data_IF_890565155773
#
_entry.id   IF_890565155773
#
_cell.length_a   1.000
_cell.length_b   1.000
_cell.length_c   1.000
_cell.angle_alpha   90.00
_cell.angle_beta   90.00
_cell.angle_gamma   90.00
#
_symmetry.space_group_name_H-M   'P 1'
#
loop_
_entity.id
_entity.type
_entity.pdbx_description
1 polymer ?
#
# COMPACT_ATOMS: atom_id res chain seq x y z
N UNK A 1 -9.79 -10.10 -14.32
CA UNK A 1 -9.01 -10.75 -15.30
C UNK A 1 -8.50 -11.06 -14.09
N UNK A 2 -8.30 -12.69 -13.63
CA UNK A 2 -7.63 -12.94 -12.38
C UNK A 2 -6.11 -12.88 -12.97
N UNK A 3 -5.05 -12.00 -12.34
CA UNK A 3 -3.67 -11.49 -12.40
C UNK A 3 -3.13 -12.70 -11.64
N UNK A 4 -2.25 -13.55 -12.38
CA UNK A 4 -1.24 -14.77 -11.63
C UNK A 4 -0.35 -13.60 -10.74
N UNK A 5 -0.77 -13.91 -9.30
CA UNK A 5 0.09 -13.30 -7.98
C UNK A 5 0.85 -14.52 -7.64
N UNK A 6 1.81 -14.48 -8.37
CA UNK A 6 3.44 -15.21 -8.14
C UNK A 6 3.94 -14.58 -7.40
N UNK A 7 4.34 -13.39 -7.50
CA UNK A 7 5.40 -12.96 -5.94
C UNK A 7 4.51 -13.26 -4.54
N UNK A 8 3.42 -13.45 -4.62
CA UNK A 8 3.52 -14.14 -2.92
C UNK A 8 3.93 -15.73 -2.34
N UNK A 9 4.50 -16.44 -3.50
CA UNK A 9 4.93 -17.71 -2.87
C UNK A 9 6.32 -17.79 -2.86
N UNK A 10 6.82 -16.09 -2.56
CA UNK A 10 8.08 -15.60 -2.39
C UNK A 10 8.38 -14.89 -1.11
N UNK A 11 7.77 -15.79 -0.04
CA UNK A 11 8.23 -14.97 1.71
C UNK A 11 9.14 -16.31 2.21
N UNK A 12 9.70 -15.96 3.12
CA UNK A 12 10.90 -16.33 3.97
C UNK A 12 10.05 -17.06 5.17
N UNK A 13 9.54 -18.20 5.57
CA UNK A 13 8.18 -18.08 6.36
C UNK A 13 8.82 -18.59 7.61
N UNK A 14 9.88 -17.93 8.22
CA UNK A 14 10.36 -18.64 9.80
C UNK A 14 9.14 -18.02 10.64
N UNK A 15 8.63 -18.65 11.12
CA UNK A 15 7.31 -18.47 12.32
C UNK A 15 5.94 -17.28 11.59
N UNK A 16 5.83 -17.52 10.57
CA UNK A 16 4.48 -17.00 10.25
C UNK A 16 3.45 -18.02 9.84
N UNK A 17 1.92 -18.14 9.81
CA UNK A 17 1.17 -18.82 9.07
C UNK A 17 0.62 -18.24 8.01
N UNK A 18 0.74 -18.04 6.88
CA UNK A 18 0.38 -17.50 5.53
C UNK A 18 -1.55 -18.05 5.59
N UNK A 19 -2.68 -17.10 5.13
CA UNK A 19 -3.56 -17.21 4.82
C UNK A 19 -4.13 -16.53 4.27
N UNK A 20 -5.09 -16.63 2.80
CA UNK A 20 -5.80 -15.88 2.66
C UNK A 20 -7.28 -15.42 2.78
N UNK A 21 -7.63 -14.10 2.71
CA UNK A 21 -8.96 -13.75 2.95
C UNK A 21 -9.88 -12.54 1.88
N UNK A 22 -10.61 -13.52 1.12
CA UNK A 22 -11.34 -12.90 -0.18
C UNK A 22 -12.75 -12.59 0.12
N UNK A 23 -12.75 -11.21 0.22
CA UNK A 23 -14.58 -10.57 0.28
C UNK A 23 -14.67 -10.01 -1.09
N UNK A 24 -15.94 -10.16 -1.68
CA UNK A 24 -15.86 -9.87 -3.21
C UNK A 24 -14.45 -8.91 -3.88
N UNK A 25 -14.29 -7.89 -4.26
CA UNK A 25 -13.09 -7.26 -4.90
C UNK A 25 -11.79 -7.57 -3.90
N UNK A 26 -11.52 -7.13 -2.52
CA UNK A 26 -10.96 -7.31 -2.14
C UNK A 26 -10.06 -9.02 -1.82
N UNK A 27 -8.69 -8.98 -2.39
CA UNK A 27 -8.16 -10.39 -1.69
C UNK A 27 -7.12 -9.72 -0.74
N UNK A 28 -6.75 -10.57 0.18
CA UNK A 28 -5.79 -10.15 0.98
C UNK A 28 -5.25 -11.70 1.24
N UNK A 29 -3.75 -11.11 1.12
CA UNK A 29 -2.48 -12.18 2.17
C UNK A 29 -2.54 -11.52 3.60
N UNK A 30 -2.51 -12.79 4.43
CA UNK A 30 -2.50 -12.34 5.77
C UNK A 30 -1.17 -13.41 6.16
N UNK A 31 0.16 -12.88 6.72
CA UNK A 31 0.87 -13.56 7.12
C UNK A 31 0.64 -13.03 9.25
N UNK A 32 0.73 -14.24 10.29
CA UNK A 32 0.39 -14.10 11.56
C UNK A 32 1.06 -15.52 12.41
N UNK A 33 0.93 -14.93 13.48
CA UNK A 33 1.32 -15.73 14.37
C UNK A 33 0.85 -17.42 14.46
N UNK A 34 -0.20 -17.44 13.72
CA UNK A 34 -1.40 -18.24 13.75
C UNK A 34 -2.79 -17.85 12.41
N UNK A 35 -3.18 -18.62 12.40
CA UNK A 35 -4.24 -18.94 11.71
C UNK A 35 -5.42 -18.26 12.06
N UNK A 36 -6.05 -16.63 11.36
CA UNK A 36 -6.97 -15.89 12.27
C UNK A 36 -7.81 -15.94 10.94
N UNK A 37 -7.98 -16.40 9.98
CA UNK A 37 -8.76 -16.32 8.87
C UNK A 37 -10.17 -15.71 9.59
N UNK A 38 -11.10 -16.16 10.34
CA UNK A 38 -12.49 -15.60 10.32
C UNK A 38 -12.40 -14.38 11.06
N UNK A 39 -11.74 -13.83 11.55
CA UNK A 39 -11.17 -12.78 12.39
C UNK A 39 -10.86 -11.95 11.77
N UNK A 40 -10.33 -12.00 10.85
CA UNK A 40 -10.11 -11.24 9.57
C UNK A 40 -10.77 -10.65 8.34
N UNK A 41 -11.78 -11.87 8.01
CA UNK A 41 -13.05 -11.81 7.43
C UNK A 41 -13.95 -10.62 7.96
N UNK A 42 -14.11 -11.07 8.94
CA UNK A 42 -14.95 -9.95 9.73
C UNK A 42 -14.88 -8.83 10.04
N UNK A 43 -13.55 -8.62 10.30
CA UNK A 43 -13.19 -7.64 9.84
C UNK A 43 -13.23 -6.64 8.73
N UNK A 44 -12.88 -7.08 7.99
CA UNK A 44 -12.77 -6.62 6.17
C UNK A 44 -14.31 -6.90 5.91
N UNK A 45 -14.97 -7.92 6.26
CA UNK A 45 -16.64 -7.05 6.25
C UNK A 45 -16.78 -6.05 6.73
N UNK A 46 -16.62 -5.29 7.91
CA UNK A 46 -16.90 -4.33 8.64
C UNK A 46 -16.28 -2.98 8.07
N UNK A 47 -15.05 -3.16 7.66
CA UNK A 47 -14.21 -2.07 7.33
C UNK A 47 -14.91 -1.76 5.91
N UNK A 48 -15.15 -3.03 4.86
CA UNK A 48 -15.89 -2.58 4.13
C UNK A 48 -17.12 -2.25 3.75
N UNK A 49 -18.09 -2.25 5.08
CA UNK A 49 -19.36 -1.51 5.19
C UNK A 49 -19.21 -0.49 5.51
N UNK A 50 -18.77 0.24 6.21
CA UNK A 50 -18.20 1.35 5.97
C UNK A 50 -18.28 2.32 5.24
N UNK A 51 -17.32 1.68 4.26
CA UNK A 51 -17.03 2.01 2.90
C UNK A 51 -18.05 2.09 1.86
N UNK A 52 -18.46 1.06 1.57
CA UNK A 52 -19.57 0.73 1.15
C UNK A 52 -20.71 1.97 1.41
N UNK A 53 -21.16 1.98 2.59
CA UNK A 53 -23.00 3.00 3.38
C UNK A 53 -22.05 4.40 3.14
N UNK A 54 -20.84 4.63 2.83
CA UNK A 54 -20.12 5.93 2.67
C UNK A 54 -20.28 6.13 1.60
N UNK A 55 -19.92 5.70 0.65
CA UNK A 55 -20.14 5.85 -1.07
C UNK A 55 -21.11 5.98 -1.47
N UNK A 56 -22.52 4.84 -1.00
CA UNK A 56 -24.00 4.87 -1.12
C UNK A 56 -24.93 6.00 -0.49
N UNK A 57 -24.06 6.78 0.29
CA UNK A 57 -24.84 8.32 0.91
C UNK A 57 -23.97 9.66 0.21
N UNK A 58 -23.10 9.53 -0.26
CA UNK A 58 -22.08 10.21 -0.76
C UNK A 58 -21.43 9.92 -2.24
N UNK A 59 -22.31 9.23 -3.29
CA UNK A 59 -21.51 9.01 -4.87
C UNK A 59 -20.20 9.17 -5.16
N UNK A 60 -20.27 10.25 -5.34
CA UNK A 60 -19.23 12.00 -5.89
C UNK A 60 -17.46 11.29 -4.88
N UNK A 61 -18.12 10.55 -3.82
CA UNK A 61 -16.27 9.90 -3.03
C UNK A 61 -16.03 8.65 -3.58
N UNK A 62 -16.52 8.24 -4.47
CA UNK A 62 -15.74 6.68 -5.26
C UNK A 62 -15.28 7.24 -6.37
N UNK A 63 -15.23 8.55 -7.25
CA UNK A 63 -15.37 9.03 -8.50
C UNK A 63 -14.53 10.72 -9.04
N UNK A 64 -14.35 11.07 -7.81
CA UNK A 64 -13.94 12.24 -7.22
C UNK A 64 -12.01 11.79 -7.37
N UNK A 65 -11.09 12.69 -8.15
CA UNK A 65 -9.61 12.93 -8.04
C UNK A 65 -9.17 13.85 -7.35
N UNK A 66 -10.08 14.55 -6.98
CA UNK A 66 -9.47 15.91 -6.30
C UNK A 66 -9.63 15.37 -4.33
N UNK A 67 -9.10 16.01 -3.60
CA UNK A 67 -9.35 15.86 -2.64
C UNK A 67 -10.54 16.08 -1.73
N UNK A 68 -11.16 15.12 -0.88
CA UNK A 68 -12.44 15.09 -0.51
C UNK A 68 -12.77 16.10 0.87
N UNK A 69 -13.61 16.87 0.54
CA UNK A 69 -13.91 18.07 1.56
C UNK A 69 -14.89 17.32 2.57
N UNK A 70 -14.31 17.01 3.51
CA UNK A 70 -15.04 16.76 4.94
C UNK A 70 -16.40 17.24 5.94
N UNK A 71 -17.18 17.24 5.34
CA UNK A 71 -18.31 18.01 6.59
C UNK A 71 -19.27 16.70 7.52
N UNK A 72 -18.37 16.15 8.22
CA UNK A 72 -18.92 15.67 9.68
C UNK A 72 -18.08 14.50 10.08
N UNK A 73 -18.43 14.10 11.06
CA UNK A 73 -18.06 13.07 11.76
C UNK A 73 -18.15 11.58 10.58
N UNK A 74 -17.06 10.78 10.40
CA UNK A 74 -17.12 9.31 9.33
C UNK A 74 -16.38 8.47 10.17
N UNK A 75 -16.56 7.16 10.03
CA UNK A 75 -15.75 6.19 10.13
C UNK A 75 -14.11 6.37 10.43
N UNK A 76 -13.73 6.07 11.57
CA UNK A 76 -12.10 5.69 11.01
C UNK A 76 -11.79 5.86 9.57
N UNK A 77 -11.57 4.96 8.85
CA UNK A 77 -11.48 4.17 7.64
C UNK A 77 -11.51 5.31 6.59
N UNK A 78 -12.89 5.87 6.95
CA UNK A 78 -13.02 7.35 5.57
C UNK A 78 -12.52 8.57 6.19
N UNK A 79 -11.96 8.36 7.38
CA UNK A 79 -11.58 9.74 8.02
C UNK A 79 -9.81 9.59 7.38
N UNK A 80 -9.39 8.24 7.52
CA UNK A 80 -7.92 7.91 7.18
C UNK A 80 -8.06 8.39 5.67
N UNK A 81 -8.70 7.79 4.51
CA UNK A 81 -8.92 7.95 3.49
C UNK A 81 -9.29 9.46 3.16
N UNK A 82 -9.79 10.69 3.46
CA UNK A 82 -9.82 11.53 3.14
C UNK A 82 -8.46 12.74 3.47
N UNK A 83 -8.09 12.25 4.94
CA UNK A 83 -6.58 13.24 5.38
C UNK A 83 -5.48 12.66 4.42
N UNK A 84 -5.46 11.00 3.85
CA UNK A 84 -4.15 10.85 2.75
C UNK A 84 -4.15 11.13 1.60
N UNK A 85 -5.97 11.33 0.88
CA UNK A 85 -5.91 11.98 -0.25
C UNK A 85 -6.02 13.42 -0.35
N UNK A 86 -6.27 14.59 0.64
CA UNK A 86 -6.14 15.72 1.14
C UNK A 86 -4.24 15.67 1.12
N UNK A 87 -3.88 14.90 1.90
CA UNK A 87 -2.13 15.20 2.03
C UNK A 87 -1.60 14.61 0.82
N UNK A 88 -1.41 13.92 -0.50
CA UNK A 88 -1.12 13.88 -1.43
C UNK A 88 -1.65 14.53 -2.57
N UNK A 89 -3.38 15.04 -2.19
CA UNK A 89 -3.38 15.97 -3.50
C UNK A 89 -4.23 15.19 -4.52
N UNK A 90 -5.08 13.93 -4.17
CA UNK A 90 -5.82 12.90 -4.58
C UNK A 90 -7.00 12.56 -4.29
N UNK A 91 -7.94 12.47 -4.93
CA UNK A 91 -9.09 11.52 -4.28
C UNK A 91 -9.29 10.14 -2.76
N UNK A 92 -10.00 9.85 -2.58
CA UNK A 92 -9.97 9.65 -1.37
C UNK A 92 -9.93 7.85 -1.70
N UNK A 93 -10.40 7.34 -3.33
CA UNK A 93 -10.01 6.46 -3.23
C UNK A 93 -9.11 5.88 -3.45
N UNK A 94 -7.71 6.89 -4.12
CA UNK A 94 -6.79 6.67 -4.42
C UNK A 94 -5.69 6.12 -2.76
N UNK A 95 -6.69 5.87 -1.89
CA UNK A 95 -5.89 5.38 -0.56
C UNK A 95 -6.82 3.74 -0.16
N UNK A 96 -7.67 3.30 -0.78
CA UNK A 96 -8.57 2.81 -0.35
C UNK A 96 -8.21 0.86 -0.09
N UNK A 97 -6.94 0.45 -0.46
CA UNK A 97 -6.68 -0.55 -0.50
C UNK A 97 -5.48 -0.63 0.89
N UNK A 98 -4.71 0.44 0.72
CA UNK A 98 -3.90 0.67 1.90
C UNK A 98 -4.51 0.86 3.06
N UNK A 99 -5.85 1.78 3.21
CA UNK A 99 -6.84 2.15 4.19
C UNK A 99 -7.01 0.44 4.90
N UNK A 100 -8.05 -0.11 4.00
CA UNK A 100 -7.96 -1.44 4.20
C UNK A 100 -6.66 -2.53 4.78
N UNK A 101 -6.08 -2.86 4.27
CA UNK A 101 -4.79 -3.45 5.12
C UNK A 101 -4.36 -3.17 6.11
N UNK A 102 -4.10 -1.84 6.68
CA UNK A 102 -4.10 -1.08 8.11
C UNK A 102 -5.07 -1.23 8.77
N UNK A 103 -6.22 -1.01 8.49
CA UNK A 103 -7.20 -1.69 9.91
C UNK A 103 -7.32 -2.91 9.90
N UNK A 104 -7.19 -3.69 8.73
CA UNK A 104 -7.28 -5.29 9.16
C UNK A 104 -6.03 -5.38 9.48
N UNK A 105 -4.47 -5.18 9.77
CA UNK A 105 -3.49 -5.07 10.25
C UNK A 105 -3.34 -4.67 11.91
N UNK A 106 -4.00 -3.60 11.63
CA UNK A 106 -4.00 -2.84 13.16
C UNK A 106 -5.70 -3.53 13.88
N UNK A 107 -7.05 -4.28 13.53
CA UNK A 107 -7.60 -5.21 13.94
C UNK A 107 -6.86 -6.41 14.68
N UNK A 108 -5.99 -7.27 14.03
CA UNK A 108 -5.58 -8.24 14.15
C UNK A 108 -4.57 -8.37 15.05
N UNK A 109 -3.81 -7.14 15.23
CA UNK A 109 -2.72 -6.66 16.41
C UNK A 109 -3.38 -6.68 17.63
N UNK A 110 -4.91 -6.77 18.07
CA UNK A 110 -5.29 -6.95 19.17
C UNK A 110 -5.65 -8.49 19.76
N UNK A 111 -4.63 -9.13 18.51
CA UNK A 111 -4.97 -10.54 18.91
C UNK A 111 -3.59 -11.26 19.06
N UNK A 112 -2.80 -10.37 18.47
CA UNK A 112 -1.30 -11.29 17.45
C UNK A 112 -0.27 -10.17 17.93
N UNK A 113 1.05 -10.38 18.50
CA UNK A 113 1.75 -9.68 18.09
C UNK A 113 2.62 -9.04 16.84
N UNK A 114 2.40 -9.87 16.06
CA UNK A 114 2.68 -9.73 14.74
C UNK A 114 2.40 -9.71 13.37
N UNK A 115 1.88 -9.01 12.86
CA UNK A 115 1.20 -9.62 10.95
C UNK A 115 2.04 -8.76 10.19
N UNK A 116 1.70 -9.40 9.26
CA UNK A 116 1.92 -8.94 7.56
C UNK A 116 0.39 -8.77 6.68
N UNK A 117 -0.22 -8.01 6.14
CA UNK A 117 -1.01 -7.74 5.41
C UNK A 117 -0.83 -7.00 4.51
N UNK A 118 -1.11 -8.01 3.45
CA UNK A 118 -0.85 -7.68 2.20
C UNK A 118 -2.30 -7.18 1.52
N UNK A 119 -2.81 -6.22 0.37
CA UNK A 119 -3.60 -5.77 -0.31
C UNK A 119 -3.12 -5.59 -1.74
N UNK A 120 -2.45 -6.29 -2.23
CA UNK A 120 -2.13 -6.09 -4.13
C UNK A 120 -0.62 -5.46 -3.48
N UNK A 121 -0.52 -4.27 -4.26
CA UNK A 121 0.63 -3.48 -3.91
C UNK A 121 0.58 -3.09 -2.79
N UNK A 122 -0.27 -2.82 -1.63
CA UNK A 122 -0.06 -2.35 -0.67
C UNK A 122 0.04 -3.13 0.94
N UNK A 123 0.86 -2.42 1.74
CA UNK A 123 1.60 -3.86 2.62
C UNK A 123 1.43 -3.28 3.91
N UNK A 124 1.06 -3.51 4.75
CA UNK A 124 1.40 -3.06 6.57
C UNK A 124 1.69 -4.33 6.98
N UNK A 125 2.53 -3.86 7.53
CA UNK A 125 3.78 -4.64 7.97
C UNK A 125 3.96 -4.49 9.53
N UNK A 126 3.76 -4.98 10.69
CA UNK A 126 4.37 -4.97 12.14
C UNK A 126 5.14 -6.86 12.30
N UNK A 127 6.25 -6.58 12.45
CA UNK A 127 6.78 -7.87 12.63
C UNK A 127 7.61 -7.92 14.27
N UNK A 128 8.31 -8.75 14.64
CA UNK A 128 9.50 -8.63 15.94
C UNK A 128 10.81 -8.97 14.71
N UNK A 129 10.89 -9.65 13.86
CA UNK A 129 12.48 -9.72 12.88
C UNK A 129 12.44 -8.99 12.08
N UNK A 130 13.80 -8.07 11.50
CA UNK A 130 13.56 -7.47 10.10
C UNK A 130 12.85 -8.09 9.06
N UNK A 131 12.54 -7.55 8.15
CA UNK A 131 11.98 -7.58 6.47
C UNK A 131 12.31 -7.49 5.72
N UNK A 132 12.43 -8.13 4.55
CA UNK A 132 12.77 -7.09 2.98
C UNK A 132 11.15 -7.47 2.32
N UNK A 133 10.98 -5.93 1.95
CA UNK A 133 9.70 -5.81 1.29
C UNK A 133 10.13 -6.11 -0.32
N UNK A 134 10.19 -6.99 -1.33
CA UNK A 134 11.02 -6.84 -2.50
C UNK A 134 9.66 -6.09 -3.52
N UNK A 135 10.26 -5.10 -4.82
CA UNK A 135 9.53 -4.11 -5.22
C UNK A 135 9.08 -4.88 -7.07
N UNK A 136 7.93 -5.60 -6.70
CA UNK A 136 7.38 -5.36 -8.49
C UNK A 136 7.40 -4.72 -9.16
N UNK A 137 8.23 -4.79 -9.76
CA UNK A 137 8.00 -3.16 -11.38
C UNK A 137 7.41 -3.54 -12.78
N UNK A 138 7.14 -4.83 -13.01
CA UNK A 138 6.38 -5.89 -14.07
C UNK A 138 7.36 -5.84 -14.80
N UNK A 139 7.57 -5.44 -16.57
CA UNK A 139 8.67 -5.89 -17.54
C UNK A 139 9.94 -5.31 -17.06
N UNK A 140 10.44 -4.41 -16.09
CA UNK A 140 11.21 -3.70 -15.67
C UNK A 140 12.22 -4.94 -15.65
N UNK A 141 13.34 -4.84 -16.27
CA UNK A 141 14.70 -5.78 -15.58
C UNK A 141 15.10 -5.18 -14.34
N UNK A 142 14.34 -4.45 -13.43
CA UNK A 142 14.38 -4.35 -12.20
C UNK A 142 13.43 -4.75 -11.22
N UNK A 143 12.44 -5.20 -11.71
CA UNK A 143 11.39 -6.12 -11.39
C UNK A 143 11.89 -7.32 -10.32
N UNK A 144 11.75 -7.35 -9.36
CA UNK A 144 12.09 -8.38 -8.43
C UNK A 144 13.27 -8.64 -8.33
N UNK A 145 14.49 -7.48 -8.63
CA UNK A 145 16.08 -7.36 -8.10
C UNK A 145 16.34 -6.68 -7.18
N UNK A 146 15.38 -5.51 -6.58
CA UNK A 146 14.91 -4.74 -5.43
C UNK A 146 14.46 -4.92 -4.77
N UNK A 147 15.02 -4.92 -2.85
CA UNK A 147 14.10 -5.14 -2.39
C UNK A 147 14.33 -3.75 -1.20
N UNK A 148 12.88 -2.96 -0.19
CA UNK A 148 13.25 -2.73 1.04
C UNK A 148 13.72 -3.36 2.32
N UNK A 149 14.61 -3.28 2.48
CA UNK A 149 15.00 -3.95 4.26
C UNK A 149 13.95 -2.89 5.41
N UNK A 150 13.73 -3.17 6.06
CA UNK A 150 13.18 -2.88 6.98
C UNK A 150 13.37 -3.57 8.54
N UNK A 151 13.63 -2.68 9.27
CA UNK A 151 14.40 -2.91 10.45
C UNK A 151 12.97 -3.60 11.41
N UNK A 152 13.36 -4.59 12.38
CA UNK A 152 12.05 -4.67 13.16
C UNK A 152 11.59 -3.37 14.05
N UNK A 153 10.36 -2.81 13.81
CA UNK A 153 10.04 -1.73 14.69
C UNK A 153 8.98 -2.11 15.75
N UNK A 154 8.87 -0.89 16.40
CA UNK A 154 7.99 -1.06 17.65
C UNK A 154 6.56 -0.26 17.03
N UNK A 155 6.71 0.24 15.85
CA UNK A 155 5.49 0.62 15.48
C UNK A 155 5.37 -0.02 14.07
N UNK A 156 3.95 -0.38 13.65
CA UNK A 156 3.68 -1.05 12.33
C UNK A 156 4.42 0.55 11.28
N UNK A 157 4.52 -0.39 10.04
CA UNK A 157 5.13 0.52 8.91
C UNK A 157 4.28 -0.24 7.49
N UNK A 158 4.38 1.05 6.79
CA UNK A 158 3.47 0.58 6.19
C UNK A 158 4.71 0.05 4.45
N UNK A 159 4.23 -0.09 3.90
CA UNK A 159 5.14 -0.28 1.93
C UNK A 159 3.64 -0.26 1.06
N UNK A 160 3.77 0.95 0.50
CA UNK A 160 2.25 0.84 -0.54
C UNK A 160 2.86 0.90 -1.71
N UNK A 161 2.47 0.52 -3.32
CA UNK A 161 3.41 0.66 -4.20
C UNK A 161 1.75 0.82 -5.54
N UNK A 162 2.44 1.90 -5.96
CA UNK A 162 1.66 2.02 -7.12
C UNK A 162 2.08 1.91 -8.51
N UNK A 163 1.61 1.05 -9.65
CA UNK A 163 2.07 0.83 -11.43
C UNK A 163 1.29 1.56 -11.93
N UNK A 164 2.00 2.34 -12.72
CA UNK A 164 1.19 2.96 -13.99
C UNK A 164 0.87 1.45 -15.34
N UNK A 165 1.99 0.49 -15.07
CA UNK A 165 2.31 -0.40 -16.23
C UNK A 165 1.53 -2.01 -15.74
N UNK A 166 0.80 -1.80 -14.41
CA UNK A 166 0.20 -3.13 -14.00
C UNK A 166 -0.92 -3.05 -13.06
N UNK A 167 -2.03 -3.50 -13.16
CA UNK A 167 -3.17 -3.55 -12.82
C UNK A 167 -4.30 -2.63 -13.26
N UNK A 168 -5.30 -2.54 -12.19
CA UNK A 168 -6.69 -2.43 -12.65
C UNK A 168 -7.01 -1.03 -12.10
N UNK A 169 -5.58 -0.67 -11.07
CA UNK A 169 -6.08 0.77 -10.64
C UNK A 169 -5.93 1.75 -11.63
N UNK A 170 -6.79 3.04 -11.19
CA UNK A 170 -6.52 4.22 -12.19
C UNK A 170 -4.93 5.00 -11.87
N UNK A 171 -4.05 4.01 -12.51
CA UNK A 171 -2.72 5.24 -12.51
C UNK A 171 -2.33 6.01 -13.64
N UNK A 172 -2.49 7.21 -13.96
CA UNK A 172 -2.37 8.36 -14.91
C UNK A 172 -1.05 8.43 -16.01
N UNK A 173 -0.09 7.45 -15.01
CA UNK A 173 1.20 7.63 -14.82
C UNK A 173 2.26 6.80 -15.84
N UNK A 174 3.21 6.35 -15.95
CA UNK A 174 3.78 5.01 -16.81
C UNK A 174 5.30 4.58 -15.96
N UNK A 175 4.97 4.61 -14.76
CA UNK A 175 6.27 4.36 -13.57
C UNK A 175 5.91 2.89 -13.69
N UNK A 176 7.06 2.21 -13.52
CA UNK A 176 6.65 0.46 -13.29
C UNK A 176 6.38 0.35 -12.08
N UNK A 177 7.24 0.84 -11.03
CA UNK A 177 6.40 0.91 -9.80
C UNK A 177 7.07 2.24 -9.22
N UNK A 178 6.20 2.88 -7.93
CA UNK A 178 6.01 3.92 -7.26
C UNK A 178 6.14 3.31 -5.59
N UNK A 179 6.69 2.97 -5.31
CA UNK A 179 7.09 2.16 -3.60
C UNK A 179 6.75 3.45 -2.75
N UNK A 180 6.52 4.20 -1.64
CA UNK A 180 6.06 4.49 -0.49
C UNK A 180 6.14 3.99 0.55
N UNK A 181 6.63 4.81 1.63
CA UNK A 181 7.19 3.77 2.74
C UNK A 181 6.67 5.19 3.84
N UNK A 182 5.72 4.69 4.55
CA UNK A 182 5.23 5.48 5.49
C UNK A 182 4.33 5.05 7.25
N UNK A 183 4.49 5.50 8.08
CA UNK A 183 3.34 5.10 9.35
C UNK A 183 2.49 4.65 9.17
N UNK A 184 1.76 4.85 7.83
CA UNK A 184 0.15 4.65 7.42
C UNK A 184 0.10 4.09 6.14
N UNK A 185 -0.66 2.94 6.01
CA UNK A 185 -1.05 2.43 4.32
C UNK A 185 -1.53 3.63 3.65
N UNK A 186 -3.26 4.25 4.31
CA UNK A 186 -3.74 5.10 3.65
C UNK A 186 -3.24 5.99 2.62
N UNK A 187 -1.78 6.74 3.55
CA UNK A 187 -1.03 7.65 3.60
C UNK A 187 -0.18 7.32 2.09
N UNK A 188 0.59 6.09 2.11
CA UNK A 188 1.67 5.69 1.59
C UNK A 188 0.81 5.10 0.15
N UNK A 189 -0.13 4.99 0.15
CA UNK A 189 -1.25 4.13 -0.80
C UNK A 189 -1.44 5.16 -2.08
N UNK A 190 -2.16 6.53 -1.12
CA UNK A 190 -2.60 7.68 -1.73
C UNK A 190 -1.54 8.17 -2.42
N UNK A 191 -0.36 8.68 -1.84
CA UNK A 191 1.10 9.20 -2.13
C UNK A 191 1.73 8.45 -3.04
N UNK A 192 1.60 7.14 -3.39
CA UNK A 192 1.84 6.32 -4.65
C UNK A 192 1.31 6.22 -5.70
N UNK A 193 -0.04 6.45 -5.51
CA UNK A 193 -0.75 6.96 -6.64
C UNK A 193 -0.60 8.24 -7.08
N UNK A 194 -0.39 9.22 -6.29
CA UNK A 194 0.07 10.76 -6.42
C UNK A 194 1.06 10.93 -7.42
N UNK A 195 2.19 10.28 -7.12
CA UNK A 195 3.72 10.37 -7.35
C UNK A 195 3.40 9.35 -9.01
N UNK A 196 3.14 8.20 -8.64
CA UNK A 196 2.79 7.13 -9.96
C UNK A 196 2.09 8.38 -11.08
N UNK A 197 1.34 8.89 -10.91
CA UNK A 197 0.74 10.12 -11.77
C UNK A 197 1.63 11.17 -12.27
N UNK A 198 2.80 11.56 -11.90
CA UNK A 198 3.36 12.66 -12.19
C UNK A 198 4.57 11.89 -12.77
N UNK A 199 4.79 10.62 -13.28
CA UNK A 199 6.22 9.66 -13.49
C UNK A 199 5.35 10.14 -14.87
N UNK A 200 5.97 10.32 -16.16
CA UNK A 200 5.48 9.81 -17.57
C UNK A 200 6.89 9.36 -18.37
N UNK A 201 7.70 9.34 -17.95
CA UNK A 201 9.39 9.09 -18.22
C UNK A 201 10.50 8.96 -17.39
N UNK A 202 11.56 8.44 -17.55
CA UNK A 202 12.45 8.48 -16.14
C UNK A 202 13.23 9.98 -15.89
N UNK A 203 12.95 10.89 -16.93
CA UNK A 203 12.99 12.26 -16.62
C UNK A 203 12.58 12.84 -15.60
N UNK A 204 11.39 12.12 -15.14
CA UNK A 204 10.01 13.00 -13.87
C UNK A 204 10.41 12.37 -13.10
N UNK A 205 11.63 11.09 -12.54
CA UNK A 205 11.56 10.68 -10.98
C UNK A 205 12.15 11.42 -10.14
N UNK A 206 13.05 12.48 -10.75
CA UNK A 206 13.60 13.14 -9.28
C UNK A 206 12.22 14.18 -9.32
N UNK A 207 11.75 14.96 -9.96
CA UNK A 207 10.48 15.83 -9.77
C UNK A 207 9.59 15.44 -9.09
N UNK A 208 9.07 14.16 -9.13
CA UNK A 208 8.12 13.44 -8.41
C UNK A 208 8.66 12.67 -7.00
N UNK A 209 9.76 12.43 -7.17
CA UNK A 209 10.86 12.64 -5.69
C UNK A 209 10.84 13.80 -4.64
N UNK A 210 10.66 14.98 -5.68
CA UNK A 210 10.67 16.17 -4.89
C UNK A 210 9.03 16.60 -4.23
N UNK A 211 8.12 16.40 -5.15
CA UNK A 211 7.03 16.31 -4.55
C UNK A 211 6.47 15.35 -3.52
N UNK A 212 7.24 14.21 -3.18
CA UNK A 212 6.83 13.50 -2.03
C UNK A 212 7.37 13.74 -0.98
N UNK A 213 8.48 14.53 -1.17
CA UNK A 213 9.06 15.12 0.00
C UNK A 213 8.52 16.10 0.79
N UNK A 214 7.80 16.47 0.41
CA UNK A 214 6.80 18.12 0.72
C UNK A 214 5.70 17.17 1.70
N UNK A 215 5.52 15.95 1.60
CA UNK A 215 3.90 15.57 1.85
C UNK A 215 4.21 15.06 3.05
N UNK A 216 3.35 15.52 4.41
CA UNK A 216 4.47 15.17 5.92
C UNK A 216 3.77 13.72 6.04
N UNK A 217 4.73 12.69 6.80
CA UNK A 217 4.48 11.27 7.17
C UNK A 217 5.17 10.00 5.93
N UNK A 218 5.80 11.01 5.44
CA UNK A 218 6.16 9.74 4.17
C UNK A 218 7.78 9.68 4.41
N UNK A 219 8.10 8.64 4.86
CA UNK A 219 9.75 7.87 5.39
C UNK A 219 10.69 7.60 4.37
N UNK A 220 10.05 7.16 3.11
CA UNK A 220 10.77 6.90 2.00
C UNK A 220 10.04 6.90 0.81
N UNK A 221 10.78 7.02 -0.36
CA UNK A 221 10.37 6.81 -1.71
C UNK A 221 11.29 6.12 -2.54
N UNK A 222 10.54 5.01 -3.52
CA UNK A 222 10.79 4.35 -4.64
C UNK A 222 10.26 4.16 -5.78
N UNK A 223 11.16 4.70 -6.97
CA UNK A 223 10.05 4.80 -8.25
C UNK A 223 11.39 3.81 -9.30
N UNK A 224 10.80 3.08 -9.96
CA UNK A 224 11.44 2.51 -11.03
C UNK A 224 10.76 3.01 -11.98
N UNK A 225 11.52 2.85 -13.47
CA UNK A 225 11.05 3.63 -14.60
C UNK A 225 11.98 3.09 -15.70
N UNK A 226 11.45 1.80 -16.64
CA UNK A 226 12.69 1.37 -17.32
C UNK A 226 13.90 0.57 -16.35
N UNK A 227 15.39 1.18 -16.66
CA UNK A 227 16.18 0.57 -16.16
C UNK A 227 16.15 1.39 -14.91
N UNK A 228 15.39 2.35 -14.73
CA UNK A 228 16.14 4.02 -13.92
C UNK A 228 15.42 3.46 -12.67
N UNK A 229 15.98 4.13 -11.41
CA UNK A 229 15.71 3.69 -9.87
C UNK A 229 15.85 5.23 -9.32
N UNK A 230 15.05 5.93 -8.87
CA UNK A 230 15.44 6.72 -7.91
C UNK A 230 14.81 6.90 -6.79
N UNK A 231 15.57 7.14 -5.33
CA UNK A 231 14.88 6.57 -3.77
C UNK A 231 15.56 7.81 -3.04
N UNK A 232 14.41 8.00 -2.51
CA UNK A 232 15.00 9.03 -1.38
C UNK A 232 14.03 8.76 -0.17
N UNK A 233 14.99 9.13 1.41
CA UNK A 233 14.55 8.86 2.46
C UNK A 233 15.32 7.65 3.33
N UNK A 234 14.83 7.54 4.97
CA UNK A 234 15.48 6.56 5.24
C UNK A 234 15.52 5.40 4.96
N UNK A 235 15.62 4.76 3.96
CA UNK A 235 15.79 3.34 3.26
C UNK A 235 17.32 2.61 2.70
N UNK A 236 16.81 1.16 3.27
CA UNK A 236 18.57 0.36 3.06
C UNK A 236 17.52 -0.94 1.94
N UNK A 237 18.03 -0.10 0.48
CA UNK A 237 17.54 -0.87 -0.44
C UNK A 237 19.02 -1.86 -0.55
N UNK A 238 18.28 -3.05 -0.67
CA UNK A 238 18.98 -4.15 -0.96
C UNK A 238 19.08 -4.95 -2.29
N UNK A 239 19.63 -5.44 -2.95
CA UNK A 239 19.75 -5.92 -4.02
C UNK A 239 19.44 -7.37 -3.57
N UNK A 240 17.96 -8.18 -4.08
CA UNK A 240 17.41 -9.30 -4.10
C UNK A 240 18.20 -10.51 -4.78
N UNK A 241 19.10 -11.83 -4.07
CA UNK A 241 18.97 -12.52 -4.90
C UNK A 241 18.20 -13.63 -5.49
N UNK A 242 18.25 -14.12 -7.21
CA UNK A 242 17.40 -15.04 -7.03
C UNK A 242 17.75 -16.43 -6.67
#
# INVERSE_FOLDING_TARGET
MFENRTYRNIVDEDNLTAFQVVVKETDLLVHADRCLRREARDLVLEQRGYVEAFISTYPDFRTTLDPWRSEGPAPQIIGNMISAGTVAGVGPMAAIAGAIAESLGLGLLKITDQVIVENGGDVFIKTGNPVTVGIYAGSSPLSMQVGIRLSSAKKPVAVCTSSGTLGHSLSLGQADAVSVVAGSCALADAAATSLGNRVRSEADINRAIAAGRSMAGIAGIVIITGEKIGAWGNLELIRLEK
#
